data_IF_207986484917
#
_entry.id   IF_207986484917
#
_cell.length_a   1.000
_cell.length_b   1.000
_cell.length_c   1.000
_cell.angle_alpha   90.00
_cell.angle_beta   90.00
_cell.angle_gamma   90.00
#
_symmetry.space_group_name_H-M   'P 1'
#
loop_
_entity.id
_entity.type
_entity.pdbx_description
1 polymer ?
#
# COMPACT_ATOMS: atom_id res chain seq x y z
N UNK A 1 7.45 29.43 10.24
CA UNK A 1 8.36 28.84 10.94
C UNK A 1 7.83 28.75 12.24
N UNK A 2 6.73 29.56 13.17
CA UNK A 2 6.16 29.27 14.27
C UNK A 2 5.19 28.20 14.95
N UNK A 3 4.97 27.63 13.92
CA UNK A 3 4.04 26.33 13.95
C UNK A 3 4.43 25.16 13.51
N UNK A 4 5.14 25.28 12.09
CA UNK A 4 5.26 23.96 11.21
C UNK A 4 7.22 23.50 11.41
N UNK A 5 7.77 24.08 12.82
CA UNK A 5 9.03 23.73 13.06
C UNK A 5 8.61 21.84 12.73
N UNK A 6 9.35 21.56 12.40
CA UNK A 6 9.29 20.11 12.18
C UNK A 6 10.89 19.63 13.21
N UNK A 7 10.03 18.50 13.97
CA UNK A 7 10.60 17.54 15.25
C UNK A 7 11.80 16.93 14.35
N UNK A 8 13.39 16.82 15.17
CA UNK A 8 13.93 16.04 14.25
C UNK A 8 13.68 14.53 15.59
N UNK A 9 13.82 13.62 14.66
CA UNK A 9 13.08 12.25 15.74
C UNK A 9 14.29 11.56 15.72
N UNK A 10 14.22 11.29 17.06
CA UNK A 10 15.79 10.93 18.06
C UNK A 10 15.49 9.41 17.76
N UNK A 11 17.19 8.96 17.67
CA UNK A 11 17.15 7.60 16.92
C UNK A 11 18.29 7.76 15.66
N UNK A 12 18.50 6.21 15.29
CA UNK A 12 18.86 6.03 13.56
C UNK A 12 18.01 5.80 12.97
N UNK A 13 17.85 6.00 11.81
CA UNK A 13 16.93 5.87 10.49
C UNK A 13 17.01 4.28 10.45
N UNK A 14 15.82 3.83 10.00
CA UNK A 14 15.16 4.43 9.17
C UNK A 14 13.83 5.47 9.93
N UNK A 15 13.54 5.27 11.70
CA UNK A 15 12.66 5.87 12.65
C UNK A 15 12.93 6.76 13.40
N UNK A 16 14.71 6.87 12.83
CA UNK A 16 15.22 8.43 13.51
C UNK A 16 15.64 9.60 12.10
N UNK A 17 16.38 10.73 12.53
CA UNK A 17 16.76 11.47 11.88
C UNK A 17 15.68 12.60 11.41
N UNK A 18 15.69 13.40 10.49
CA UNK A 18 15.10 14.53 9.59
C UNK A 18 13.87 13.73 9.26
N UNK A 19 12.62 14.17 9.27
CA UNK A 19 11.65 14.05 8.60
C UNK A 19 11.76 14.14 6.84
N UNK A 20 11.60 13.21 6.36
CA UNK A 20 11.71 12.79 4.98
C UNK A 20 10.43 13.54 4.22
N UNK A 21 9.03 13.17 4.39
CA UNK A 21 7.84 13.18 4.03
C UNK A 21 7.24 14.60 4.85
N UNK A 22 7.85 15.63 4.47
CA UNK A 22 7.63 16.29 5.69
C UNK A 22 6.14 16.89 5.47
N UNK A 23 5.64 16.96 3.87
CA UNK A 23 4.19 17.63 3.46
C UNK A 23 3.15 17.55 4.53
N UNK A 24 2.87 16.39 4.56
CA UNK A 24 1.91 15.76 5.84
C UNK A 24 2.03 16.55 7.08
N UNK A 25 3.14 16.35 7.70
CA UNK A 25 3.60 16.55 8.85
C UNK A 25 3.55 18.12 9.26
N UNK A 26 3.43 18.86 7.97
CA UNK A 26 3.24 19.97 8.35
C UNK A 26 1.95 20.47 8.09
N UNK A 27 1.03 20.02 7.14
CA UNK A 27 -0.40 20.45 7.08
C UNK A 27 -1.07 19.78 8.81
N UNK A 28 -0.52 18.54 9.10
CA UNK A 28 -1.06 17.92 10.35
C UNK A 28 -0.66 19.28 11.30
N UNK A 29 0.82 20.25 11.19
CA UNK A 29 1.04 20.94 12.58
C UNK A 29 0.08 22.16 12.64
N UNK A 30 -0.02 22.40 11.08
CA UNK A 30 -0.56 23.78 10.77
C UNK A 30 -1.74 23.70 11.26
N UNK A 31 -2.68 22.43 11.15
CA UNK A 31 -4.32 22.45 11.45
C UNK A 31 -4.43 21.92 12.99
N UNK A 32 -2.91 21.99 13.71
CA UNK A 32 -3.00 21.54 15.36
C UNK A 32 -2.73 23.17 15.73
N UNK A 33 -2.69 24.20 14.73
CA UNK A 33 -2.41 25.46 15.15
C UNK A 33 -3.54 25.99 15.19
N UNK A 34 -4.67 25.45 14.55
CA UNK A 34 -5.75 26.07 13.98
C UNK A 34 -6.03 26.71 12.75
N UNK A 35 -5.16 26.03 11.66
CA UNK A 35 -5.41 26.58 10.62
C UNK A 35 -6.26 25.53 9.62
N UNK A 36 -7.08 26.44 8.87
CA UNK A 36 -7.40 25.03 7.95
C UNK A 36 -6.60 24.69 6.99
N UNK A 37 -6.73 23.31 6.41
CA UNK A 37 -5.99 22.67 5.66
C UNK A 37 -6.72 22.17 4.59
N UNK A 38 -6.71 22.28 3.20
CA UNK A 38 -7.41 21.92 1.91
C UNK A 38 -6.63 21.57 1.16
N UNK A 39 -7.24 20.59 0.27
CA UNK A 39 -6.55 19.41 -0.86
C UNK A 39 -6.97 20.21 -1.84
N UNK A 40 -6.45 21.09 -2.89
CA UNK A 40 -6.74 21.23 -3.52
C UNK A 40 -6.42 20.54 -5.12
N UNK A 41 -7.85 19.41 -5.58
CA UNK A 41 -6.79 19.09 -6.96
C UNK A 41 -6.91 19.20 -8.11
N UNK A 42 -7.65 20.66 -8.52
CA UNK A 42 -8.18 20.86 -9.77
C UNK A 42 -6.72 22.12 -9.82
N UNK A 43 -5.58 22.62 -9.55
CA UNK A 43 -4.54 23.56 -9.48
C UNK A 43 -4.45 23.48 -11.02
N UNK A 44 -4.37 24.56 -11.84
CA UNK A 44 -3.16 24.35 -13.20
C UNK A 44 -1.95 24.49 -13.20
N UNK A 45 -1.12 23.74 -14.58
CA UNK A 45 0.27 24.54 -14.02
C UNK A 45 1.14 23.85 -13.02
N UNK A 46 0.97 22.89 -12.68
CA UNK A 46 2.30 21.56 -12.03
C UNK A 46 2.29 20.76 -13.07
N UNK A 47 3.51 21.16 -13.54
CA UNK A 47 3.89 19.87 -14.83
C UNK A 47 4.78 18.93 -13.91
N UNK A 48 4.77 18.23 -13.10
CA UNK A 48 5.67 17.47 -11.73
C UNK A 48 6.09 16.01 -13.51
N UNK A 49 7.36 16.35 -13.41
CA UNK A 49 7.96 14.62 -14.17
C UNK A 49 7.80 13.65 -13.15
N UNK A 50 7.66 12.33 -13.77
CA UNK A 50 7.49 11.30 -13.51
C UNK A 50 9.11 10.61 -14.03
N UNK A 51 9.39 10.09 -12.88
CA UNK A 51 10.97 9.15 -12.96
C UNK A 51 11.62 8.77 -14.40
N UNK A 52 12.15 9.27 -14.77
CA UNK A 52 12.51 8.35 -16.49
C UNK A 52 12.64 6.85 -16.21
N UNK A 53 13.43 6.51 -14.98
CA UNK A 53 13.61 4.92 -14.86
C UNK A 53 13.58 4.43 -13.53
N UNK A 54 12.97 2.88 -13.47
CA UNK A 54 12.81 2.08 -12.60
C UNK A 54 13.71 2.77 -11.35
N UNK A 55 14.94 2.01 -11.57
CA UNK A 55 15.64 2.97 -10.15
C UNK A 55 15.69 3.87 -9.71
N UNK A 56 14.96 4.97 -10.61
CA UNK A 56 15.01 6.37 -9.72
C UNK A 56 13.25 6.35 -9.04
N UNK A 57 12.67 5.59 -9.24
CA UNK A 57 11.51 5.25 -9.48
C UNK A 57 11.42 4.66 -7.86
N UNK A 58 12.10 3.61 -7.78
CA UNK A 58 12.75 2.65 -6.45
C UNK A 58 13.26 3.51 -5.59
N UNK A 59 14.64 4.70 -5.85
CA UNK A 59 14.98 5.38 -4.83
C UNK A 59 14.20 6.29 -4.05
N UNK A 60 12.74 6.48 -5.21
CA UNK A 60 11.95 7.31 -4.67
C UNK A 60 11.08 7.23 -3.73
N UNK A 61 10.46 6.08 -3.90
CA UNK A 61 9.54 5.35 -3.29
C UNK A 61 10.50 4.80 -1.54
N UNK A 62 11.64 4.22 -1.73
CA UNK A 62 12.45 4.61 -0.36
C UNK A 62 12.65 5.63 0.50
N UNK A 63 12.37 6.82 0.00
CA UNK A 63 12.41 7.70 0.62
C UNK A 63 10.91 8.19 1.55
N UNK A 64 9.61 8.10 0.51
CA UNK A 64 8.57 7.80 1.15
C UNK A 64 8.41 6.93 1.68
N UNK A 65 8.75 5.57 1.62
CA UNK A 65 8.73 4.36 2.77
C UNK A 65 9.21 5.08 3.79
N UNK A 66 10.66 5.21 3.81
CA UNK A 66 10.65 5.84 4.76
C UNK A 66 10.12 6.95 5.56
N UNK A 67 9.85 7.48 5.13
CA UNK A 67 9.14 9.09 5.68
C UNK A 67 7.67 8.11 6.07
N UNK A 68 6.97 7.23 5.45
CA UNK A 68 5.63 7.40 5.94
C UNK A 68 5.95 6.47 7.40
N UNK A 69 7.16 5.94 7.53
CA UNK A 69 7.35 4.95 8.59
C UNK A 69 7.51 5.77 9.22
N UNK A 70 8.23 6.88 9.42
CA UNK A 70 9.00 8.18 10.55
C UNK A 70 7.32 8.83 10.57
N UNK A 71 6.09 8.75 10.31
CA UNK A 71 4.95 9.21 11.10
C UNK A 71 4.47 8.45 11.78
N UNK A 72 4.76 7.40 11.47
CA UNK A 72 3.87 6.13 12.98
C UNK A 72 4.63 6.83 14.29
N UNK A 73 5.73 7.37 14.46
CA UNK A 73 6.08 8.12 15.73
C UNK A 73 5.00 9.69 16.00
N UNK A 74 5.05 9.40 15.27
CA UNK A 74 4.08 11.15 15.36
C UNK A 74 2.82 10.58 15.36
N UNK A 75 2.06 10.17 15.38
CA UNK A 75 0.78 9.24 15.83
C UNK A 75 0.39 9.93 16.83
N UNK A 76 1.14 9.73 18.12
CA UNK A 76 0.90 10.05 19.42
C UNK A 76 1.31 11.36 19.86
N UNK A 77 1.55 12.27 18.78
CA UNK A 77 1.33 13.68 18.96
C UNK A 77 0.41 14.23 19.70
N UNK A 78 0.31 15.00 20.70
CA UNK A 78 -1.19 15.89 21.41
C UNK A 78 -1.31 16.50 20.27
N UNK A 79 -2.24 16.79 19.96
CA UNK A 79 -3.47 17.74 19.42
C UNK A 79 -3.21 17.81 17.91
N UNK A 80 -2.98 16.58 17.59
CA UNK A 80 -3.43 16.40 16.27
C UNK A 80 -4.71 15.30 16.16
N UNK A 81 -5.24 16.12 14.88
CA UNK A 81 -6.85 15.80 14.83
C UNK A 81 -6.76 14.14 14.27
N UNK A 82 -8.28 13.28 14.66
CA UNK A 82 -8.19 11.80 14.02
C UNK A 82 -7.68 11.91 12.46
N UNK A 83 -7.98 12.61 11.80
CA UNK A 83 -7.93 12.59 10.28
C UNK A 83 -6.85 12.22 9.96
N UNK A 84 -5.63 13.44 10.55
CA UNK A 84 -4.20 13.39 10.11
C UNK A 84 -3.39 12.01 10.93
N UNK A 85 -3.89 11.67 12.18
CA UNK A 85 -3.84 10.15 12.71
C UNK A 85 -3.97 9.33 11.63
N UNK A 86 -4.94 9.45 11.12
CA UNK A 86 -5.63 8.09 10.23
C UNK A 86 -4.77 8.08 8.43
N UNK A 87 -4.14 9.20 8.40
CA UNK A 87 -3.53 9.75 7.39
C UNK A 87 -2.04 9.05 7.63
N UNK A 88 -1.40 9.09 8.62
CA UNK A 88 -0.65 8.80 9.38
C UNK A 88 -0.27 7.14 9.20
N UNK A 89 -0.83 6.49 10.07
CA UNK A 89 -1.14 5.42 9.80
C UNK A 89 -1.52 4.90 8.42
N UNK A 90 -2.91 4.89 7.73
CA UNK A 90 -2.51 4.70 6.24
C UNK A 90 -1.30 4.33 5.34
N UNK A 91 -0.71 5.76 5.68
CA UNK A 91 0.88 5.39 5.33
C UNK A 91 1.81 5.12 5.41
N UNK A 92 1.89 4.14 6.06
CA UNK A 92 2.74 3.22 6.53
C UNK A 92 1.86 1.50 6.77
N UNK A 93 0.88 2.00 6.30
CA UNK A 93 0.17 0.71 6.15
C UNK A 93 -0.09 0.49 5.09
N UNK A 94 0.25 0.91 3.74
CA UNK A 94 0.57 0.86 2.53
C UNK A 94 1.71 -0.12 2.45
N UNK A 95 2.85 0.57 3.26
CA UNK A 95 4.65 -0.57 2.92
C UNK A 95 4.43 -1.48 4.17
N UNK A 96 3.55 -1.36 5.09
CA UNK A 96 3.64 -2.44 6.08
C UNK A 96 2.05 -3.79 5.38
N UNK A 97 1.51 -3.25 4.89
CA UNK A 97 0.51 -4.16 3.74
C UNK A 97 1.33 -5.33 2.78
N UNK A 98 2.08 -4.80 2.10
CA UNK A 98 3.10 -5.73 1.55
C UNK A 98 3.92 -6.81 1.96
N UNK A 99 4.41 -6.44 3.21
CA UNK A 99 5.47 -7.45 4.32
C UNK A 99 3.98 -8.33 4.34
N UNK A 100 3.27 -7.72 4.78
CA UNK A 100 1.91 -9.76 5.49
C UNK A 100 1.58 -9.82 4.08
N UNK A 101 1.63 -9.58 3.14
CA UNK A 101 1.15 -10.29 1.98
C UNK A 101 2.42 -10.70 1.47
N UNK A 102 3.42 -10.55 1.52
CA UNK A 102 4.51 -11.74 0.98
C UNK A 102 4.86 -12.80 2.44
N UNK A 103 4.27 -12.67 3.47
CA UNK A 103 4.42 -13.22 4.08
C UNK A 103 3.18 -14.34 4.59
N UNK A 104 2.21 -13.92 4.01
CA UNK A 104 0.91 -14.63 3.72
C UNK A 104 1.20 -15.57 2.54
N UNK A 105 1.47 -15.09 1.47
CA UNK A 105 2.28 -16.45 0.61
C UNK A 105 2.95 -17.40 0.82
N UNK A 106 4.33 -16.26 1.74
CA UNK A 106 4.88 -17.87 2.17
C UNK A 106 4.57 -18.76 3.02
N UNK A 107 3.74 -18.24 3.50
CA UNK A 107 2.79 -19.31 5.00
C UNK A 107 1.73 -20.01 4.32
N UNK A 108 1.03 -19.58 3.19
CA UNK A 108 0.19 -20.49 2.53
C UNK A 108 1.06 -20.91 1.30
N UNK A 109 2.29 -21.15 0.88
CA UNK A 109 2.96 -21.88 0.10
C UNK A 109 3.61 -23.32 0.84
N UNK A 110 3.76 -22.55 2.03
CA UNK A 110 4.69 -23.66 3.26
C UNK A 110 3.47 -24.49 3.69
N UNK A 111 2.48 -24.31 4.34
CA UNK A 111 1.04 -24.86 4.42
C UNK A 111 1.06 -26.10 3.27
N UNK A 112 0.46 -25.16 2.27
CA UNK A 112 0.50 -26.21 0.50
C UNK A 112 1.67 -27.40 0.44
N UNK A 113 2.90 -27.23 0.95
CA UNK A 113 4.05 -28.02 0.71
C UNK A 113 3.80 -29.38 1.74
N UNK A 114 3.20 -28.60 3.20
CA UNK A 114 3.07 -29.34 4.45
C UNK A 114 2.03 -30.14 4.16
N UNK A 115 1.13 -30.35 3.37
CA UNK A 115 -0.47 -31.35 3.32
C UNK A 115 -0.24 -31.93 2.01
N UNK A 116 0.87 -32.12 0.99
CA UNK A 116 1.42 -32.71 0.39
C UNK A 116 2.37 -34.11 0.81
N UNK A 117 3.30 -33.48 1.90
CA UNK A 117 4.65 -34.49 2.42
C UNK A 117 4.08 -34.96 3.45
N UNK A 118 3.10 -34.27 4.33
CA UNK A 118 2.61 -35.50 5.71
C UNK A 118 1.34 -35.98 5.66
N UNK A 119 1.20 -36.91 5.28
CA UNK A 119 -0.12 -37.28 5.23
C UNK A 119 -1.08 -37.56 6.75
N UNK A 120 -2.03 -37.08 6.26
CA UNK A 120 -3.23 -36.77 6.97
C UNK A 120 -3.74 -38.05 8.17
N UNK A 121 -3.46 -38.04 9.46
CA UNK A 121 -3.63 -38.82 10.64
C UNK A 121 -5.35 -38.93 10.51
N UNK A 122 -6.50 -39.74 10.44
CA UNK A 122 -7.44 -39.49 10.00
C UNK A 122 -8.04 -40.17 11.39
N UNK A 123 -7.12 -40.92 12.05
CA UNK A 123 -7.72 -41.39 13.55
C UNK A 123 -6.47 -40.94 14.73
N UNK A 124 -6.92 -39.97 15.10
CA UNK A 124 -5.16 -39.34 15.87
C UNK A 124 -5.58 -39.82 17.43
N UNK A 125 -6.91 -40.05 18.14
CA UNK A 125 -7.08 -40.80 19.43
C UNK A 125 -7.49 -42.30 19.00
N UNK A 126 -6.45 -42.69 20.34
CA UNK A 126 -7.10 -44.47 20.45
C UNK A 126 -7.81 -44.58 20.90
N UNK A 127 -8.94 -45.39 19.85
CA UNK A 127 -10.40 -46.06 20.29
C UNK A 127 -11.13 -44.70 18.95
N UNK A 128 -10.91 -43.80 18.26
CA UNK A 128 -11.74 -42.88 17.66
C UNK A 128 -12.44 -43.76 16.45
N UNK A 129 -14.14 -43.90 16.76
CA UNK A 129 -15.14 -44.36 15.95
C UNK A 129 -15.24 -44.10 14.46
N UNK A 130 -15.02 -42.75 14.46
CA UNK A 130 -15.10 -41.98 12.79
C UNK A 130 -13.98 -41.07 12.55
N UNK A 131 -13.54 -41.09 11.51
CA UNK A 131 -12.30 -40.84 11.15
C UNK A 131 -12.32 -38.77 10.77
N UNK A 132 -11.08 -38.27 11.15
CA UNK A 132 -11.07 -36.69 10.98
C UNK A 132 -10.75 -36.34 9.76
N UNK A 133 -11.44 -36.16 8.81
CA UNK A 133 -11.34 -35.56 7.73
C UNK A 133 -10.46 -34.04 7.76
N UNK A 134 -9.16 -33.98 7.25
CA UNK A 134 -8.83 -32.69 6.66
C UNK A 134 -10.11 -31.45 6.34
N UNK A 135 -10.35 -30.71 7.23
CA UNK A 135 -11.25 -29.46 6.23
C UNK A 135 -10.69 -28.30 5.87
N UNK A 136 -11.21 -27.92 4.89
CA UNK A 136 -11.01 -26.77 3.56
C UNK A 136 -11.95 -25.91 3.65
N UNK A 137 -11.33 -24.74 3.59
CA UNK A 137 -12.60 -23.82 3.54
C UNK A 137 -12.00 -23.21 2.09
N UNK A 138 -12.73 -23.45 0.91
CA UNK A 138 -12.63 -22.49 -0.05
C UNK A 138 -13.08 -21.27 -0.37
N UNK A 139 -14.13 -21.22 0.50
CA UNK A 139 -15.23 -20.10 0.18
C UNK A 139 -14.40 -18.57 0.78
N UNK A 140 -13.70 -18.76 2.03
CA UNK A 140 -12.66 -17.54 2.60
C UNK A 140 -11.57 -17.62 1.79
N UNK A 141 -10.85 -18.01 0.85
CA UNK A 141 -10.10 -17.88 -0.40
C UNK A 141 -10.86 -17.26 -1.19
N UNK A 142 -11.87 -17.85 -1.90
CA UNK A 142 -12.80 -16.83 -2.66
C UNK A 142 -12.96 -15.47 -2.18
N UNK A 143 -13.46 -15.78 -1.48
CA UNK A 143 -14.02 -14.25 -0.42
C UNK A 143 -12.08 -13.02 -0.49
N UNK A 144 -11.51 -13.51 -0.27
CA UNK A 144 -10.74 -13.02 0.35
C UNK A 144 -9.78 -12.63 -1.52
N UNK A 145 -10.01 -13.37 -2.16
CA UNK A 145 -9.49 -12.91 -3.86
C UNK A 145 -10.37 -12.04 -4.40
N UNK A 146 -11.98 -12.37 -3.99
CA UNK A 146 -12.78 -11.16 -5.09
C UNK A 146 -13.01 -10.23 -4.19
N UNK A 147 -12.56 -9.60 -2.85
CA UNK A 147 -12.55 -8.78 -2.02
C UNK A 147 -11.37 -7.96 -2.60
N UNK A 148 -9.96 -8.21 -2.43
CA UNK A 148 -9.16 -8.09 -3.26
C UNK A 148 -8.71 -7.35 -4.43
N UNK A 149 -9.85 -8.12 -5.48
CA UNK A 149 -10.02 -7.72 -6.75
C UNK A 149 -10.81 -6.42 -6.99
N UNK A 150 -11.96 -6.25 -6.09
CA UNK A 150 -12.73 -5.17 -6.31
C UNK A 150 -11.74 -3.81 -5.69
N UNK A 151 -10.91 -4.08 -4.37
CA UNK A 151 -10.42 -2.79 -3.89
C UNK A 151 -9.16 -2.49 -4.62
N UNK A 152 -8.40 -3.97 -5.69
CA UNK A 152 -7.25 -3.08 -6.22
C UNK A 152 -7.55 -2.15 -7.88
N UNK A 153 -8.97 -3.26 -8.43
CA UNK A 153 -9.72 -2.52 -9.82
C UNK A 153 -10.68 -1.28 -10.09
N UNK A 154 -11.22 -1.56 -9.08
CA UNK A 154 -12.55 -0.50 -8.57
C UNK A 154 -12.13 1.27 -9.19
N UNK A 155 -11.09 1.47 -8.79
CA UNK A 155 -10.66 2.78 -8.49
C UNK A 155 -10.16 3.53 -10.01
N UNK A 156 -9.73 2.04 -9.97
CA UNK A 156 -9.38 2.42 -12.15
C UNK A 156 -10.46 2.39 -12.97
N UNK A 157 -11.47 1.41 -12.85
CA UNK A 157 -13.34 1.15 -13.35
C UNK A 157 -13.60 2.59 -13.40
N UNK A 158 -13.67 3.14 -12.38
CA UNK A 158 -14.86 4.50 -11.67
C UNK A 158 -14.02 5.61 -12.71
N UNK A 159 -12.25 5.59 -12.49
CA UNK A 159 -11.48 6.93 -12.70
C UNK A 159 -11.86 6.56 -14.84
N UNK A 160 -11.86 5.36 -15.62
CA UNK A 160 -12.22 5.51 -17.00
C UNK A 160 -13.68 5.27 -17.51
N UNK A 161 -14.81 5.64 -15.94
CA UNK A 161 -16.02 5.33 -15.81
C UNK A 161 -16.32 7.22 -16.28
N UNK A 162 -15.81 7.89 -15.36
CA UNK A 162 -15.94 9.08 -15.08
C UNK A 162 -15.73 10.14 -16.78
N UNK A 163 -14.42 9.56 -16.93
CA UNK A 163 -13.89 9.70 -18.21
C UNK A 163 -14.37 10.00 -18.98
N UNK A 164 -15.56 8.64 -19.16
CA UNK A 164 -16.78 8.10 -20.66
C UNK A 164 -18.14 9.21 -20.15
N UNK A 165 -18.30 9.43 -19.06
CA UNK A 165 -19.58 10.41 -18.59
C UNK A 165 -19.05 11.83 -19.20
N UNK A 166 -17.92 12.08 -18.92
CA UNK A 166 -17.41 13.77 -19.53
C UNK A 166 -17.71 13.78 -20.82
N UNK A 167 -17.49 12.88 -21.61
CA UNK A 167 -17.11 12.51 -23.12
C UNK A 167 -15.69 13.57 -23.43
N UNK A 168 -14.36 13.25 -22.43
CA UNK A 168 -13.27 13.60 -22.39
C UNK A 168 -12.31 12.54 -23.48
N UNK A 169 -12.77 11.00 -23.47
CA UNK A 169 -12.39 10.15 -23.81
C UNK A 169 -11.00 10.68 -25.07
N UNK A 170 -11.55 11.16 -25.97
CA UNK A 170 -11.23 11.96 -27.08
C UNK A 170 -9.74 12.81 -26.87
N UNK A 171 -9.50 13.15 -25.54
CA UNK A 171 -7.78 13.52 -25.01
C UNK A 171 -6.94 12.57 -24.91
N UNK A 172 -7.69 10.91 -24.76
CA UNK A 172 -6.99 10.21 -24.61
C UNK A 172 -6.83 9.05 -26.19
N UNK A 173 -7.05 9.54 -27.08
CA UNK A 173 -7.46 9.41 -28.44
C UNK A 173 -8.52 7.87 -28.88
N UNK A 174 -9.50 8.23 -27.53
CA UNK A 174 -10.72 7.91 -28.28
C UNK A 174 -11.01 6.70 -26.99
N UNK A 175 -12.38 5.86 -27.04
CA UNK A 175 -12.88 5.29 -25.80
C UNK A 175 -12.38 4.04 -25.91
N UNK A 176 -11.77 3.52 -27.03
CA UNK A 176 -10.91 1.97 -27.22
C UNK A 176 -9.55 2.23 -27.18
N UNK A 177 -9.19 3.27 -27.31
CA UNK A 177 -7.67 3.50 -27.18
C UNK A 177 -7.40 3.89 -25.01
N UNK A 178 -8.39 4.43 -24.43
CA UNK A 178 -8.48 4.39 -22.83
C UNK A 178 -8.54 3.12 -22.64
N UNK A 179 -9.66 2.11 -23.03
CA UNK A 179 -8.91 1.09 -22.39
C UNK A 179 -8.57 -0.04 -22.84
N UNK A 180 -7.55 0.17 -23.76
CA UNK A 180 -6.34 -0.77 -24.11
C UNK A 180 -5.22 0.01 -23.08
N UNK A 181 -5.46 1.61 -22.99
CA UNK A 181 -4.33 2.24 -22.30
C UNK A 181 -4.12 1.34 -20.66
N UNK A 182 -5.68 1.47 -20.26
CA UNK A 182 -5.95 0.73 -18.68
C UNK A 182 -5.53 -0.92 -19.21
N UNK A 183 -5.50 -1.12 -19.82
CA UNK A 183 -5.61 -2.87 -19.84
C UNK A 183 -3.63 -2.98 -20.06
N UNK A 184 -2.86 -2.25 -20.52
CA UNK A 184 -1.60 -1.97 -20.71
C UNK A 184 -0.96 -1.59 -19.43
N UNK A 185 -1.51 -1.07 -18.52
CA UNK A 185 -1.25 -0.49 -17.23
C UNK A 185 -1.46 -1.39 -16.19
N UNK A 186 -2.10 -1.89 -16.49
CA UNK A 186 -2.98 -2.97 -15.19
C UNK A 186 -1.51 -4.30 -15.37
N UNK A 187 -1.27 -4.24 -16.70
CA UNK A 187 -0.34 -5.83 -17.08
C UNK A 187 1.21 -5.42 -16.76
N UNK A 188 1.48 -3.92 -17.12
CA UNK A 188 2.88 -3.86 -16.28
C UNK A 188 2.78 -3.44 -15.09
N UNK A 189 1.33 -2.90 -14.28
CA UNK A 189 1.53 -3.09 -12.85
C UNK A 189 1.99 -4.06 -12.32
N UNK A 190 1.09 -5.23 -12.58
CA UNK A 190 1.10 -6.83 -12.47
C UNK A 190 2.84 -7.15 -12.54
N UNK A 191 3.37 -6.52 -13.40
CA UNK A 191 4.78 -7.23 -13.37
C UNK A 191 5.48 -6.39 -12.35
N UNK A 192 5.18 -4.98 -12.52
CA UNK A 192 6.03 -3.86 -11.81
C UNK A 192 5.44 -4.83 -9.88
N UNK A 193 4.71 -5.47 -9.32
CA UNK A 193 4.13 -5.64 -7.97
C UNK A 193 5.15 -6.50 -7.70
N UNK A 194 5.77 -7.57 -7.89
CA UNK A 194 6.64 -8.31 -7.14
C UNK A 194 8.14 -7.90 -7.36
N UNK A 195 8.77 -7.18 -8.47
CA UNK A 195 10.01 -6.64 -8.46
C UNK A 195 9.84 -5.38 -7.23
N UNK A 196 9.37 -4.29 -6.90
CA UNK A 196 8.25 -3.35 -5.94
C UNK A 196 8.58 -4.39 -4.35
N UNK A 197 8.18 -5.43 -4.67
CA UNK A 197 7.71 -5.88 -2.93
C UNK A 197 9.21 -6.63 -2.81
N UNK A 198 10.06 -7.08 -3.91
CA UNK A 198 11.19 -7.59 -3.72
C UNK A 198 12.32 -6.58 -3.32
N UNK A 199 12.27 -5.23 -3.41
CA UNK A 199 12.93 -4.44 -2.52
C UNK A 199 12.18 -3.79 -1.52
N UNK A 200 10.89 -3.84 -1.36
CA UNK A 200 10.49 -3.66 0.21
C UNK A 200 11.08 -3.99 1.48
N UNK A 201 11.74 -5.76 1.29
CA UNK A 201 11.85 -5.75 2.72
C UNK A 201 13.55 -6.06 2.72
N UNK A 202 14.37 -5.37 1.39
CA UNK A 202 16.00 -5.25 1.64
C UNK A 202 16.34 -4.05 2.54
N UNK A 203 14.75 -3.07 2.78
CA UNK A 203 15.11 -1.93 3.50
C UNK A 203 15.48 -1.55 5.07
N UNK A 204 15.33 -2.72 5.83
CA UNK A 204 16.21 -2.49 7.29
C UNK A 204 17.47 -2.86 7.25
N UNK A 205 18.20 -3.33 6.56
CA UNK A 205 19.58 -3.64 6.37
C UNK A 205 20.46 -3.87 5.79
N UNK A 206 20.35 -2.72 4.81
CA UNK A 206 21.31 -1.96 3.86
C UNK A 206 21.46 -0.41 4.70
N UNK A 207 22.10 -0.27 5.82
CA UNK A 207 22.62 0.88 6.08
C UNK A 207 24.07 0.29 6.87
#
# INVERSE_FOLDING_TARGET
MKHCALPKLAGKPPLGGEILSHDFVEAALMRRAGFEVWLSHNLPGSYEEVPPTLLEELSRDRRWCQGNLQHVRLFMLKGIIPTHRFLFLNGAMIYGSGLLWFCFILMSSLEAILEVLIEPVYFPAEHALFPQWPVWYPQWALILLVTTLIILFLPKLLGVFLVLIKGEARLFGGVRRLFMSMILEVLFSILFAPVKMLFHPKFPSIL
#
